data_IF_187196098994
#
_entry.id   IF_187196098994
#
_cell.length_a   1.000
_cell.length_b   1.000
_cell.length_c   1.000
_cell.angle_alpha   90.00
_cell.angle_beta   90.00
_cell.angle_gamma   90.00
#
_symmetry.space_group_name_H-M   'P 1'
#
loop_
_entity.id
_entity.type
_entity.pdbx_description
1 polymer ?
#
# COMPACT_ATOMS: atom_id res chain seq x y z
N UNK A 1 9.75 23.85 -1.82
CA UNK A 1 8.84 23.76 -1.78
C UNK A 1 8.82 22.90 -3.39
N UNK A 2 9.10 21.47 -3.04
CA UNK A 2 9.43 20.57 -4.24
C UNK A 2 8.33 20.61 -5.08
N UNK A 3 7.63 21.25 -5.59
CA UNK A 3 6.13 20.71 -6.81
C UNK A 3 6.68 19.28 -7.26
N UNK A 4 6.60 18.34 -7.11
CA UNK A 4 6.59 17.16 -8.04
C UNK A 4 6.78 17.55 -9.09
N UNK A 5 7.27 17.19 -10.00
CA UNK A 5 7.12 17.10 -11.53
C UNK A 5 5.84 16.35 -12.15
N UNK A 6 4.64 17.41 -12.78
CA UNK A 6 3.77 17.07 -13.53
C UNK A 6 4.38 15.42 -14.18
N UNK A 7 4.93 14.83 -14.50
CA UNK A 7 5.76 13.71 -15.29
C UNK A 7 5.91 12.53 -13.89
N UNK A 8 6.37 12.70 -12.71
CA UNK A 8 5.73 12.07 -11.84
C UNK A 8 4.15 11.95 -11.14
N UNK A 9 3.75 12.52 -11.30
CA UNK A 9 2.27 12.20 -10.98
C UNK A 9 1.49 11.40 -12.10
N UNK A 10 2.19 12.14 -13.03
CA UNK A 10 1.11 11.00 -14.11
C UNK A 10 1.69 9.61 -13.93
N UNK A 11 2.68 9.61 -13.71
CA UNK A 11 3.76 8.23 -13.82
C UNK A 11 2.88 7.58 -12.82
N UNK A 12 2.89 8.22 -11.46
CA UNK A 12 2.16 7.54 -9.99
C UNK A 12 0.39 7.00 -10.54
N UNK A 13 0.19 8.25 -10.93
CA UNK A 13 -1.71 7.80 -11.21
C UNK A 13 -1.75 6.55 -12.22
N UNK A 14 -0.72 6.37 -13.11
CA UNK A 14 -0.58 5.53 -14.21
C UNK A 14 -0.60 4.18 -13.49
N UNK A 15 0.54 4.36 -12.43
CA UNK A 15 0.99 3.04 -11.58
C UNK A 15 -0.35 2.44 -10.90
N UNK A 16 -0.68 3.70 -10.32
CA UNK A 16 -2.42 3.17 -9.35
C UNK A 16 -3.18 2.62 -10.24
N UNK A 17 -3.48 3.60 -11.59
CA UNK A 17 -4.37 2.50 -12.44
C UNK A 17 -3.86 1.27 -12.70
N UNK A 18 -3.01 0.35 -13.03
CA UNK A 18 -2.00 -0.61 -12.99
C UNK A 18 -2.22 -1.66 -11.79
N UNK A 19 -2.22 -1.01 -10.95
CA UNK A 19 -3.00 -1.49 -9.44
C UNK A 19 -4.42 -2.14 -9.57
N UNK A 20 -5.17 -1.07 -9.75
CA UNK A 20 -6.78 -1.39 -9.68
C UNK A 20 -7.08 -2.25 -11.39
N UNK A 21 -6.46 -2.07 -12.16
CA UNK A 21 -6.38 -3.58 -13.52
C UNK A 21 -6.18 -4.76 -13.11
N UNK A 22 -5.48 -4.98 -11.81
CA UNK A 22 -5.71 -6.48 -11.29
C UNK A 22 -6.38 -7.23 -10.83
N UNK A 23 -7.16 -6.22 -10.55
CA UNK A 23 -8.59 -6.74 -10.01
C UNK A 23 -8.78 -7.03 -8.61
N UNK A 24 -9.76 -6.68 -8.04
CA UNK A 24 -10.25 -7.28 -6.49
C UNK A 24 -10.11 -8.96 -6.02
N UNK A 25 -8.88 -9.51 -5.27
CA UNK A 25 -8.60 -8.63 -4.18
C UNK A 25 -7.24 -8.16 -4.13
N UNK A 26 -6.22 -8.13 -4.89
CA UNK A 26 -5.00 -7.93 -4.69
C UNK A 26 -4.78 -6.16 -4.92
N UNK A 27 -5.96 -5.40 -5.87
CA UNK A 27 -5.77 -4.01 -5.96
C UNK A 27 -5.96 -3.80 -4.42
N UNK A 28 -6.68 -4.68 -3.77
CA UNK A 28 -7.38 -4.29 -1.95
C UNK A 28 -6.15 -4.36 -0.90
N UNK A 29 -5.61 -5.27 -1.41
CA UNK A 29 -4.47 -5.49 -0.32
C UNK A 29 -3.54 -4.64 -0.68
N UNK A 30 -2.62 -4.38 -2.27
CA UNK A 30 -2.11 -3.20 -2.36
C UNK A 30 -2.06 -1.91 -1.61
N UNK A 31 -3.57 -1.63 -2.02
CA UNK A 31 -3.52 0.01 -1.45
C UNK A 31 -3.45 0.40 0.06
N UNK A 32 -4.40 -1.28 0.75
CA UNK A 32 -4.24 -1.14 1.76
C UNK A 32 -2.94 -0.67 2.79
N UNK A 33 -1.94 -1.85 1.94
CA UNK A 33 -0.18 -1.71 2.29
C UNK A 33 -0.29 -0.41 1.98
N UNK A 34 0.24 0.19 1.27
CA UNK A 34 0.34 1.21 1.20
C UNK A 34 -0.14 2.50 2.24
N UNK A 35 -1.14 2.31 2.60
CA UNK A 35 -1.90 3.49 3.50
C UNK A 35 -1.60 2.67 5.00
N UNK A 36 -0.92 1.80 5.22
CA UNK A 36 -0.34 1.21 6.31
C UNK A 36 0.87 1.73 6.45
N UNK A 37 1.78 1.37 5.46
CA UNK A 37 3.26 2.40 5.63
C UNK A 37 3.39 3.46 5.44
N UNK A 38 2.41 4.33 4.94
CA UNK A 38 2.49 5.60 4.89
C UNK A 38 1.57 6.14 6.28
N UNK A 39 0.79 5.34 6.95
CA UNK A 39 0.37 5.95 8.33
C UNK A 39 1.01 5.70 9.25
N UNK A 40 2.23 4.28 9.31
CA UNK A 40 3.06 4.21 10.30
C UNK A 40 3.86 4.99 11.09
N UNK A 41 4.30 6.22 10.32
CA UNK A 41 5.44 6.87 10.92
C UNK A 41 6.99 5.90 11.37
N UNK A 42 6.55 4.99 10.58
CA UNK A 42 8.21 4.02 11.21
C UNK A 42 7.91 2.93 10.33
N UNK A 43 9.44 2.27 9.91
CA UNK A 43 9.12 0.85 8.90
C UNK A 43 8.73 0.01 9.62
N UNK A 44 7.46 -0.26 8.56
CA UNK A 44 6.67 -1.82 9.07
C UNK A 44 7.19 -3.04 8.63
N UNK A 45 6.94 -4.42 8.89
CA UNK A 45 7.67 -5.51 8.32
C UNK A 45 6.42 -5.98 7.43
N UNK A 46 6.72 -7.05 6.58
CA UNK A 46 5.48 -7.80 5.91
C UNK A 46 4.72 -8.30 6.53
N UNK A 47 5.42 -8.89 7.23
CA UNK A 47 4.06 -9.59 8.69
C UNK A 47 3.75 -8.82 9.28
N UNK A 48 3.92 -7.50 9.63
CA UNK A 48 3.29 -6.91 10.39
C UNK A 48 1.88 -5.87 9.43
N UNK A 49 2.09 -5.67 8.19
CA UNK A 49 1.37 -5.15 6.89
C UNK A 49 0.31 -6.34 7.05
N UNK A 50 0.87 -7.63 6.67
CA UNK A 50 -0.31 -8.57 6.87
C UNK A 50 -1.09 -8.65 7.59
N UNK A 51 -0.04 -8.83 9.07
CA UNK A 51 -1.39 -8.49 10.16
C UNK A 51 -2.31 -7.79 10.29
N UNK A 52 -1.93 -6.14 10.01
CA UNK A 52 -2.94 -5.13 9.96
C UNK A 52 -3.74 -5.08 9.15
N UNK A 53 -4.18 -5.99 7.80
CA UNK A 53 -4.51 -6.42 6.73
C UNK A 53 -5.70 -7.11 7.37
N UNK A 54 -5.63 -8.71 7.95
CA UNK A 54 -6.33 -9.38 8.57
C UNK A 54 -7.43 -9.21 9.63
N UNK A 55 -6.29 -8.60 10.68
CA UNK A 55 -6.87 -7.13 11.86
C UNK A 55 -8.29 -6.66 11.51
N UNK A 56 -8.08 -6.12 10.06
CA UNK A 56 -8.84 -5.23 9.43
C UNK A 56 -9.84 -5.99 8.86
N UNK A 57 -10.10 -7.25 7.75
CA UNK A 57 -11.19 -7.89 7.58
C UNK A 57 -11.63 -8.50 8.76
N UNK A 58 -11.25 -9.02 9.54
CA UNK A 58 -11.76 -9.24 11.11
C UNK A 58 -11.35 -10.78 11.16
N UNK A 59 -11.22 -11.49 10.08
CA UNK A 59 -10.92 -12.67 10.02
C UNK A 59 -9.78 -13.33 9.87
N UNK A 60 -9.53 -14.09 11.14
CA UNK A 60 -8.19 -14.51 11.15
C UNK A 60 -7.73 -16.10 10.32
N UNK A 61 -9.34 -16.70 9.84
CA UNK A 61 -9.14 -17.67 9.21
C UNK A 61 -8.43 -17.66 7.59
N UNK A 62 -8.98 -16.60 7.80
CA UNK A 62 -8.15 -16.02 5.75
C UNK A 62 -6.33 -15.64 5.78
N UNK A 63 -6.09 -15.79 6.83
CA UNK A 63 -4.59 -15.38 6.69
C UNK A 63 -3.74 -15.79 5.68
N UNK A 64 -3.83 -17.47 5.61
CA UNK A 64 -2.71 -17.93 4.69
C UNK A 64 -3.55 -18.09 2.98
N UNK A 65 -4.58 -17.85 3.07
CA UNK A 65 -5.11 -17.76 1.62
C UNK A 65 -5.87 -16.92 1.50
N UNK A 66 -5.93 -16.01 1.76
CA UNK A 66 -6.40 -14.64 1.44
C UNK A 66 -5.36 -13.56 1.58
N UNK A 67 -4.00 -13.61 1.94
CA UNK A 67 -3.33 -12.45 1.67
C UNK A 67 -1.85 -13.08 0.63
N UNK A 68 -1.54 -12.20 -0.30
CA UNK A 68 -0.65 -12.65 -1.24
C UNK A 68 0.85 -12.14 -0.43
N UNK A 69 1.62 -13.69 -1.15
CA UNK A 69 2.27 -13.98 -0.37
C UNK A 69 3.43 -12.45 -1.31
N UNK A 70 4.59 -12.37 -0.07
CA UNK A 70 5.40 -10.98 -0.25
C UNK A 70 5.64 -10.63 -1.56
N UNK A 71 5.99 -11.75 -2.29
CA UNK A 71 6.47 -11.72 -3.52
C UNK A 71 5.36 -11.07 -4.26
N UNK A 72 3.95 -11.59 -4.29
CA UNK A 72 2.97 -11.25 -5.17
C UNK A 72 2.63 -9.56 -4.17
N UNK A 73 2.36 -8.83 -3.49
CA UNK A 73 2.26 -7.97 -2.95
C UNK A 73 3.41 -6.69 -3.45
N UNK A 74 4.95 -7.11 -2.94
CA UNK A 74 5.95 -6.21 -4.18
C UNK A 74 5.39 -6.38 -5.66
N UNK A 75 5.22 -7.18 -6.13
CA UNK A 75 4.91 -7.72 -7.40
C UNK A 75 3.55 -6.81 -8.33
N UNK A 76 2.65 -6.77 -7.16
CA UNK A 76 1.41 -6.30 -7.81
C UNK A 76 1.16 -4.70 -7.36
N UNK A 77 1.95 -4.32 -6.38
CA UNK A 77 2.32 -3.15 -6.27
C UNK A 77 2.80 -2.17 -7.36
N UNK A 78 3.22 -2.63 -8.79
CA UNK A 78 3.63 -1.58 -9.84
C UNK A 78 4.79 -1.31 -9.28
N UNK A 79 5.61 -1.69 -8.17
CA UNK A 79 7.12 -1.14 -7.94
C UNK A 79 6.96 0.14 -6.81
N UNK A 80 5.17 0.37 -6.44
CA UNK A 80 5.53 1.43 -5.71
C UNK A 80 5.79 0.93 -4.00
N UNK A 81 5.99 -0.06 -3.77
CA UNK A 81 6.31 -0.68 -2.54
C UNK A 81 7.70 -1.04 -2.53
N UNK A 82 8.38 -1.40 -2.37
CA UNK A 82 9.88 -2.02 -1.55
C UNK A 82 9.83 -2.48 -0.73
N UNK A 83 10.49 -4.00 -0.44
CA UNK A 83 10.71 -4.31 0.84
C UNK A 83 12.75 -5.08 0.87
N UNK A 84 12.59 -4.24 1.58
CA UNK A 84 14.69 -4.55 2.41
C UNK A 84 14.52 -5.79 2.61
N UNK A 85 15.48 -6.36 2.02
CA UNK A 85 16.38 -8.17 1.79
C UNK A 85 16.51 -7.83 3.27
N UNK A 86 16.98 -7.16 3.97
CA UNK A 86 18.29 -7.40 5.16
C UNK A 86 16.72 -7.38 6.16
N UNK A 87 16.57 -6.21 6.52
CA UNK A 87 15.58 -5.64 7.84
C UNK A 87 14.20 -5.95 7.41
N UNK A 88 13.77 -6.95 6.40
CA UNK A 88 12.13 -7.35 5.98
C UNK A 88 11.53 -6.18 5.72
N UNK A 89 11.79 -4.91 6.12
CA UNK A 89 11.38 -3.87 6.53
C UNK A 89 10.63 -3.27 5.20
N UNK A 90 8.66 -3.17 5.00
CA UNK A 90 8.05 -2.57 3.83
C UNK A 90 8.31 -1.18 3.68
N UNK A 91 8.82 -0.67 2.84
CA UNK A 91 8.86 0.85 2.95
C UNK A 91 8.31 1.18 1.02
N UNK A 92 7.54 2.75 0.83
CA UNK A 92 7.46 3.21 -0.29
C UNK A 92 8.77 3.38 -1.16
N UNK A 93 8.79 2.78 -2.36
CA UNK A 93 10.07 2.75 -2.98
C UNK A 93 11.10 3.87 -2.84
N UNK A 94 9.89 5.20 -2.88
CA UNK A 94 10.68 7.05 -3.39
C UNK A 94 10.02 7.79 -2.19
N UNK A 95 10.56 8.60 -1.88
CA UNK A 95 9.83 9.77 -0.94
C UNK A 95 8.92 10.85 -1.70
N UNK A 96 9.32 10.80 -3.14
CA UNK A 96 8.05 11.55 -3.99
C UNK A 96 7.13 10.79 -4.01
N UNK A 97 6.53 9.46 -3.93
CA UNK A 97 5.64 9.06 -4.03
C UNK A 97 4.77 9.08 -2.33
N UNK A 98 5.35 9.56 -1.45
CA UNK A 98 4.95 9.77 -0.29
C UNK A 98 4.05 11.31 -0.60
N UNK A 99 5.16 12.61 -1.26
CA UNK A 99 4.35 13.62 -1.73
C UNK A 99 3.16 13.59 -2.28
N UNK A 100 3.62 12.71 -3.73
CA UNK A 100 2.14 12.12 -4.33
C UNK A 100 1.24 11.48 -3.39
N UNK A 101 0.81 11.16 -2.40
CA UNK A 101 -0.03 9.99 -1.78
C UNK A 101 -0.33 11.42 -1.02
N UNK A 102 0.37 12.43 -0.45
CA UNK A 102 -0.22 13.52 0.32
C UNK A 102 -1.34 14.65 -0.44
N UNK A 103 -0.73 14.33 -1.69
CA UNK A 103 -1.75 15.43 -2.29
C UNK A 103 -2.87 14.74 -3.12
N UNK A 104 -2.89 13.56 -3.04
CA UNK A 104 -4.14 12.51 -3.70
C UNK A 104 -4.09 11.25 -2.87
N UNK A 105 -4.40 11.58 -1.42
CA UNK A 105 -5.02 10.59 -0.55
C UNK A 105 -6.18 9.90 -0.95
N UNK A 106 -7.03 9.85 -1.11
CA UNK A 106 -7.99 9.20 -2.31
C UNK A 106 -7.81 8.37 -3.17
N UNK A 107 -6.36 8.41 -3.95
CA UNK A 107 -6.23 7.47 -4.68
C UNK A 107 -5.65 6.08 -4.40
N UNK A 108 -5.05 5.89 -2.96
CA UNK A 108 -4.42 4.82 -2.34
C UNK A 108 -5.18 4.33 -1.09
N UNK A 109 -5.47 5.47 -0.35
CA UNK A 109 -5.64 5.66 0.59
C UNK A 109 -7.81 5.31 1.01
N UNK A 110 -7.92 4.33 1.79
CA UNK A 110 -9.51 4.47 1.61
C UNK A 110 -10.31 5.27 2.24
N UNK A 111 -11.11 6.36 1.77
CA UNK A 111 -10.96 7.83 2.90
C UNK A 111 -11.62 7.65 4.05
N UNK A 112 -11.50 8.52 4.79
CA UNK A 112 -11.81 8.73 6.08
C UNK A 112 -13.51 7.88 6.31
N UNK A 113 -14.43 7.60 5.50
CA UNK A 113 -15.58 7.05 5.55
C UNK A 113 -15.64 5.78 5.83
N UNK A 114 -14.60 5.23 5.30
CA UNK A 114 -14.22 3.17 5.13
C UNK A 114 -13.44 3.18 6.01
N UNK A 115 -13.65 2.19 7.51
CA UNK A 115 -13.26 1.54 8.08
C UNK A 115 -11.37 1.73 8.64
N UNK A 116 -11.47 2.63 8.99
CA UNK A 116 -10.67 2.81 10.58
C UNK A 116 -11.13 3.59 11.68
N UNK A 117 -12.35 2.86 11.47
CA UNK A 117 -13.25 3.65 12.96
C UNK A 117 -13.80 2.15 14.01
N UNK A 118 -12.96 1.04 14.01
CA UNK A 118 -13.64 -0.14 14.93
C UNK A 118 -12.40 -0.51 15.52
N UNK A 119 -11.46 -0.07 15.90
CA UNK A 119 -10.86 -1.10 17.03
C UNK A 119 -11.03 -0.27 18.46
#
# INVERSE_FOLDING_TARGET
MDTLPSDLERYYSEAVKRIEKQGDPDCYFVKRAISFIFCAGRPLTVDEVCLALAAEIGDNELFEDVLPAQENLVGSSAGLIRVDKKSKAIELAHHTLQEYLEKHPAALLPGPDTDLAKA
#
